data_IF_684523551459
#
_entry.id   IF_684523551459
#
_cell.length_a   1.000
_cell.length_b   1.000
_cell.length_c   1.000
_cell.angle_alpha   90.00
_cell.angle_beta   90.00
_cell.angle_gamma   90.00
#
_symmetry.space_group_name_H-M   'P 1'
#
loop_
_entity.id
_entity.type
_entity.pdbx_description
1 polymer ?
#
# COMPACT_ATOMS: atom_id res chain seq x y z
N UNK A 1 -39.40 -34.82 -0.64
CA UNK A 1 -37.86 -35.13 -0.35
C UNK A 1 -37.45 -34.65 0.89
N UNK A 2 -36.47 -34.80 1.59
CA UNK A 2 -35.60 -34.08 3.06
C UNK A 2 -35.22 -33.07 2.11
N UNK A 3 -34.89 -31.63 2.15
CA UNK A 3 -34.08 -30.44 1.88
C UNK A 3 -32.63 -30.90 2.40
N UNK A 4 -31.82 -30.45 1.33
CA UNK A 4 -30.63 -30.79 1.65
C UNK A 4 -29.65 -29.98 2.47
N UNK A 5 -29.34 -29.93 3.84
CA UNK A 5 -28.62 -29.09 4.39
C UNK A 5 -28.30 -27.80 3.68
N UNK A 6 -27.66 -28.11 2.97
CA UNK A 6 -27.38 -27.18 2.24
C UNK A 6 -27.92 -26.04 1.47
N UNK A 7 -29.38 -26.47 0.90
CA UNK A 7 -30.55 -25.49 0.88
C UNK A 7 -30.72 -24.83 1.93
N UNK A 8 -31.08 -25.54 3.30
CA UNK A 8 -31.42 -24.96 4.42
C UNK A 8 -30.57 -23.92 5.07
N UNK A 9 -29.32 -24.03 4.94
CA UNK A 9 -28.27 -23.02 5.19
C UNK A 9 -28.61 -21.56 4.71
N UNK A 10 -28.74 -22.03 2.83
CA UNK A 10 -28.60 -20.90 2.17
C UNK A 10 -30.03 -20.40 2.12
N UNK A 11 -31.48 -20.60 2.47
CA UNK A 11 -32.63 -20.13 3.04
C UNK A 11 -32.27 -19.28 4.53
N UNK A 12 -31.55 -19.83 5.57
CA UNK A 12 -31.41 -19.49 6.62
C UNK A 12 -30.36 -17.84 6.90
N UNK A 13 -29.11 -18.26 5.44
CA UNK A 13 -28.54 -17.48 5.26
C UNK A 13 -28.95 -15.72 4.13
N UNK A 14 -30.41 -15.63 3.96
CA UNK A 14 -31.26 -14.91 2.87
C UNK A 14 -32.32 -14.73 4.22
N UNK A 15 -32.20 -15.02 5.22
CA UNK A 15 -33.13 -14.67 6.26
C UNK A 15 -33.08 -13.11 7.05
N UNK A 16 -34.38 -12.15 6.70
CA UNK A 16 -34.24 -11.09 7.57
C UNK A 16 -33.71 -10.58 8.82
N UNK A 17 -33.73 -12.30 9.55
CA UNK A 17 -33.45 -12.40 10.62
C UNK A 17 -31.25 -12.16 10.77
N UNK A 18 -30.95 -11.01 11.04
CA UNK A 18 -29.26 -10.87 11.30
C UNK A 18 -28.87 -12.08 12.08
N UNK A 19 -29.13 -12.03 13.42
CA UNK A 19 -28.37 -13.01 14.28
C UNK A 19 -29.28 -14.86 14.37
N UNK A 20 -30.13 -15.19 13.31
CA UNK A 20 -30.15 -16.31 12.21
C UNK A 20 -28.81 -16.25 11.43
N UNK A 21 -28.42 -15.38 10.03
CA UNK A 21 -27.43 -15.74 9.72
C UNK A 21 -26.22 -15.34 10.40
N UNK A 22 -26.03 -14.22 11.17
CA UNK A 22 -25.05 -15.29 12.22
C UNK A 22 -24.06 -15.74 12.82
N UNK A 23 -25.27 -16.35 13.46
CA UNK A 23 -24.99 -18.03 14.01
C UNK A 23 -24.95 -18.75 12.70
N UNK A 24 -25.30 -18.72 11.20
CA UNK A 24 -25.38 -19.99 10.24
C UNK A 24 -23.40 -19.17 9.85
N UNK A 25 -23.51 -17.84 9.95
CA UNK A 25 -22.02 -18.21 8.76
C UNK A 25 -20.89 -18.29 10.50
N UNK A 26 -21.37 -18.33 11.74
CA UNK A 26 -20.10 -19.04 12.61
C UNK A 26 -20.42 -20.43 12.33
N UNK A 27 -21.44 -20.50 12.86
CA UNK A 27 -21.16 -22.19 12.20
C UNK A 27 -20.20 -22.68 11.14
N UNK A 28 -20.51 -21.81 9.69
CA UNK A 28 -19.41 -22.46 8.52
C UNK A 28 -18.23 -22.02 8.60
N UNK A 29 -17.98 -20.80 9.25
CA UNK A 29 -16.22 -20.33 9.56
C UNK A 29 -15.87 -21.23 10.56
N UNK A 30 -16.38 -21.27 11.46
CA UNK A 30 -15.83 -22.68 12.68
C UNK A 30 -15.36 -24.08 11.55
N UNK A 31 -16.10 -24.23 10.93
CA UNK A 31 -15.66 -24.95 9.38
C UNK A 31 -14.97 -26.96 9.76
N UNK A 32 -15.97 -27.45 10.92
CA UNK A 32 -15.80 -28.77 11.56
C UNK A 32 -16.41 -29.91 10.19
N UNK A 33 -16.89 -29.20 9.04
CA UNK A 33 -17.52 -30.49 8.14
C UNK A 33 -16.83 -29.79 6.32
N UNK A 34 -16.62 -30.54 6.08
CA UNK A 34 -16.80 -30.58 4.41
C UNK A 34 -17.49 -30.14 4.18
N UNK A 35 -19.05 -30.34 4.19
CA UNK A 35 -20.49 -29.46 3.72
C UNK A 35 -19.93 -28.05 4.18
N UNK A 36 -20.05 -27.80 5.57
CA UNK A 36 -19.83 -26.20 5.81
C UNK A 36 -18.84 -25.66 4.92
N UNK A 37 -17.42 -26.41 4.35
CA UNK A 37 -16.54 -25.90 3.49
C UNK A 37 -16.99 -25.57 1.82
N UNK A 38 -17.77 -26.62 1.81
CA UNK A 38 -17.96 -26.32 0.62
C UNK A 38 -19.61 -25.19 0.51
N UNK A 39 -20.45 -24.83 1.38
CA UNK A 39 -21.12 -23.75 1.87
C UNK A 39 -20.11 -22.61 1.40
N UNK A 40 -19.66 -22.55 2.64
CA UNK A 40 -18.69 -21.12 2.58
C UNK A 40 -17.89 -20.78 1.12
N UNK A 41 -17.32 -21.71 0.37
CA UNK A 41 -16.90 -21.48 -0.55
C UNK A 41 -18.07 -21.06 -2.24
N UNK A 42 -18.68 -21.70 -1.33
CA UNK A 42 -20.34 -21.19 -2.57
C UNK A 42 -20.56 -19.84 -2.30
N UNK A 43 -20.27 -19.35 -1.39
CA UNK A 43 -20.60 -17.51 -1.20
C UNK A 43 -19.48 -17.20 -1.22
N UNK A 44 -18.05 -17.52 -1.30
CA UNK A 44 -16.99 -17.10 -1.90
C UNK A 44 -16.89 -16.93 -2.74
N UNK A 45 -16.83 -17.88 -4.00
CA UNK A 45 -16.84 -18.63 -5.53
C UNK A 45 -18.13 -17.74 -6.55
N UNK A 46 -18.85 -17.72 -5.53
CA UNK A 46 -20.47 -17.87 -5.88
C UNK A 46 -20.76 -16.25 -6.63
N UNK A 47 -22.12 -16.25 -7.61
CA UNK A 47 -22.19 -15.21 -7.70
C UNK A 47 -23.38 -13.80 -7.05
N UNK A 48 -23.74 -14.40 -5.92
CA UNK A 48 -24.53 -13.73 -5.11
C UNK A 48 -23.63 -12.84 -3.98
N UNK A 49 -23.72 -11.54 -4.28
CA UNK A 49 -23.26 -10.38 -3.70
C UNK A 49 -23.50 -9.80 -2.18
N UNK A 50 -25.07 -10.08 -2.41
CA UNK A 50 -25.44 -9.62 -0.75
C UNK A 50 -24.85 -10.78 -0.13
N UNK A 51 -24.67 -12.36 0.30
CA UNK A 51 -24.08 -13.06 0.89
C UNK A 51 -23.18 -12.84 0.85
N UNK A 52 -21.85 -12.21 0.23
CA UNK A 52 -20.48 -11.96 0.52
C UNK A 52 -20.47 -10.48 0.92
N UNK A 53 -21.71 -9.87 0.88
CA UNK A 53 -21.44 -8.93 1.83
C UNK A 53 -21.96 -8.96 3.12
N UNK A 54 -23.22 -9.31 3.35
CA UNK A 54 -23.03 -10.55 4.72
C UNK A 54 -21.93 -11.21 5.48
N UNK A 55 -21.38 -11.84 4.30
CA UNK A 55 -19.82 -12.33 5.11
C UNK A 55 -18.83 -11.43 5.21
N UNK A 56 -18.94 -10.28 4.25
CA UNK A 56 -17.20 -9.29 4.86
C UNK A 56 -18.43 -8.52 6.56
N UNK A 57 -19.47 -8.10 6.76
CA UNK A 57 -19.93 -7.82 8.14
C UNK A 57 -19.23 -8.71 9.57
N UNK A 58 -19.83 -9.89 8.88
CA UNK A 58 -19.75 -10.79 10.01
C UNK A 58 -18.04 -11.40 10.48
N UNK A 59 -16.96 -11.34 9.88
CA UNK A 59 -16.13 -11.41 9.77
C UNK A 59 -15.51 -10.48 10.11
N UNK A 60 -15.63 -9.21 9.67
CA UNK A 60 -15.41 -7.83 10.59
C UNK A 60 -15.74 -7.55 12.06
N UNK A 61 -16.81 -8.27 12.19
CA UNK A 61 -17.62 -8.22 13.41
C UNK A 61 -17.20 -9.16 14.50
N UNK A 62 -16.97 -10.07 14.42
CA UNK A 62 -16.96 -11.37 14.82
C UNK A 62 -15.25 -12.28 14.65
N UNK A 63 -15.21 -12.74 13.46
CA UNK A 63 -14.32 -13.53 13.06
C UNK A 63 -12.66 -12.69 12.84
N UNK A 64 -12.07 -12.53 13.31
CA UNK A 64 -10.76 -11.73 13.80
C UNK A 64 -9.82 -12.29 14.08
N UNK A 65 -9.68 -13.37 13.10
CA UNK A 65 -8.65 -14.72 12.39
C UNK A 65 -7.93 -14.34 11.33
N UNK A 66 -7.08 -15.23 11.45
CA UNK A 66 -5.99 -14.97 10.14
C UNK A 66 -7.00 -15.72 8.86
N UNK A 67 -8.32 -16.92 9.17
CA UNK A 67 -9.08 -17.24 7.93
C UNK A 67 -9.91 -16.16 7.57
N UNK A 68 -10.29 -15.38 8.34
CA UNK A 68 -10.92 -14.37 8.44
C UNK A 68 -10.39 -12.74 7.32
N UNK A 69 -9.27 -13.18 7.87
CA UNK A 69 -8.52 -12.27 6.95
C UNK A 69 -8.36 -12.51 5.36
N UNK A 70 -8.02 -13.71 5.74
CA UNK A 70 -7.88 -13.92 4.18
C UNK A 70 -9.05 -14.35 3.25
N UNK A 71 -10.04 -14.87 3.76
CA UNK A 71 -11.78 -14.77 2.92
C UNK A 71 -11.65 -13.02 2.57
N UNK A 72 -11.48 -12.36 3.70
CA UNK A 72 -11.61 -10.84 3.14
C UNK A 72 -10.74 -10.50 1.48
N UNK A 73 -9.36 -10.86 1.88
CA UNK A 73 -8.36 -11.06 1.07
C UNK A 73 -9.37 -11.48 -0.53
N UNK A 74 -9.84 -12.70 -0.24
CA UNK A 74 -10.20 -13.15 -1.42
C UNK A 74 -11.48 -12.23 -2.13
N UNK A 75 -12.34 -11.82 -1.33
CA UNK A 75 -13.74 -11.29 -1.83
C UNK A 75 -13.07 -9.88 -2.27
N UNK A 76 -12.13 -8.80 -1.94
CA UNK A 76 -11.48 -7.94 -2.46
C UNK A 76 -10.70 -8.21 -4.14
N UNK A 77 -10.55 -9.40 -4.71
CA UNK A 77 -10.34 -9.38 -6.08
C UNK A 77 -11.33 -9.93 -6.89
N UNK A 78 -12.76 -9.70 -6.54
CA UNK A 78 -14.41 -9.33 -6.89
C UNK A 78 -14.06 -8.10 -7.85
N UNK A 79 -14.74 -8.30 -9.10
CA UNK A 79 -14.76 -7.63 -10.28
C UNK A 79 -15.57 -6.28 -9.52
N UNK A 80 -16.60 -6.35 -8.75
CA UNK A 80 -17.64 -5.44 -7.72
C UNK A 80 -17.20 -4.77 -6.85
N UNK A 81 -17.06 -3.63 -7.54
CA UNK A 81 -16.27 -2.40 -6.73
C UNK A 81 -16.94 -2.37 -5.09
N UNK A 82 -18.07 -2.69 -5.31
CA UNK A 82 -19.29 -2.22 -3.83
C UNK A 82 -18.55 -3.06 -2.79
N UNK A 83 -18.68 -4.53 -3.10
CA UNK A 83 -18.12 -5.73 -2.66
C UNK A 83 -16.58 -5.67 -2.47
N UNK A 84 -15.76 -5.03 -3.19
CA UNK A 84 -14.59 -4.93 -3.26
C UNK A 84 -14.15 -3.78 -1.49
N UNK A 85 -14.90 -2.45 -2.07
CA UNK A 85 -15.09 -1.62 -0.94
C UNK A 85 -15.64 -2.32 0.76
N UNK A 86 -16.47 -3.09 1.01
CA UNK A 86 -17.59 -3.61 1.89
C UNK A 86 -16.30 -4.81 2.29
N UNK A 87 -15.31 -5.38 1.44
CA UNK A 87 -14.06 -6.16 2.24
C UNK A 87 -13.02 -5.60 2.78
N UNK A 88 -12.70 -4.25 1.68
CA UNK A 88 -12.05 -3.39 2.70
C UNK A 88 -12.06 -2.79 4.01
N UNK A 89 -13.22 -1.99 4.18
CA UNK A 89 -13.75 -1.50 5.16
C UNK A 89 -13.88 -2.43 6.06
N UNK A 90 -14.41 -3.51 5.90
CA UNK A 90 -14.65 -5.20 6.82
C UNK A 90 -13.04 -5.47 7.40
N UNK A 91 -12.07 -5.15 6.55
CA UNK A 91 -10.70 -5.62 6.62
C UNK A 91 -10.41 -4.43 7.89
N UNK A 92 -10.29 -3.49 7.27
CA UNK A 92 -9.61 -2.32 8.00
C UNK A 92 -10.63 -2.30 10.04
N UNK A 93 -12.07 -3.02 10.08
CA UNK A 93 -12.20 -2.75 11.43
C UNK A 93 -11.69 -4.05 12.01
N UNK A 94 -10.80 -4.92 11.64
CA UNK A 94 -10.50 -5.56 12.35
C UNK A 94 -8.86 -5.25 12.85
N UNK A 95 -8.97 -5.75 14.34
CA UNK A 95 -7.48 -5.46 14.72
C UNK A 95 -7.17 -6.95 15.23
N UNK A 96 -6.60 -7.32 14.48
CA UNK A 96 -5.48 -8.52 14.57
C UNK A 96 -3.95 -8.12 13.94
N UNK A 97 -3.41 -8.71 14.65
CA UNK A 97 -1.61 -9.24 14.69
C UNK A 97 -1.18 -9.82 13.40
N UNK A 98 -2.59 -11.06 12.82
CA UNK A 98 -2.21 -11.56 11.50
C UNK A 98 -2.13 -10.51 10.46
N UNK A 99 -2.66 -9.36 10.25
CA UNK A 99 -2.96 -8.89 9.33
C UNK A 99 -1.82 -7.98 8.63
N UNK A 100 -0.42 -8.17 9.32
CA UNK A 100 0.74 -7.64 8.97
C UNK A 100 0.83 -8.79 7.91
N UNK A 101 0.88 -10.26 8.09
CA UNK A 101 0.93 -11.41 7.12
C UNK A 101 0.14 -11.14 5.73
N UNK A 102 -1.24 -11.23 5.85
CA UNK A 102 -1.91 -11.19 4.80
C UNK A 102 -1.43 -9.46 4.35
N UNK A 103 -1.30 -8.70 4.18
CA UNK A 103 -0.91 -7.33 3.98
C UNK A 103 0.20 -7.79 3.02
N UNK A 104 1.18 -8.47 3.58
CA UNK A 104 2.58 -8.87 3.03
C UNK A 104 2.45 -10.01 1.86
N UNK A 105 0.95 -10.59 2.09
CA UNK A 105 0.89 -11.79 1.21
C UNK A 105 0.59 -11.01 -0.10
N UNK A 106 -0.80 -9.80 0.43
CA UNK A 106 -1.66 -8.97 -0.90
C UNK A 106 -0.39 -8.18 -1.76
N UNK A 107 0.87 -7.90 -1.30
CA UNK A 107 1.41 -6.79 -1.97
C UNK A 107 2.30 -8.06 -3.36
N UNK A 108 2.06 -8.93 -3.26
CA UNK A 108 2.17 -10.19 -4.36
C UNK A 108 0.63 -10.51 -5.02
N UNK A 109 0.21 -10.03 -5.26
CA UNK A 109 -1.32 -10.42 -6.50
C UNK A 109 -0.91 -9.93 -7.53
N UNK A 110 -1.46 -10.14 -8.21
CA UNK A 110 -1.66 -9.93 -9.85
C UNK A 110 -2.92 -8.97 -10.15
N UNK A 111 -3.81 -8.68 -8.97
CA UNK A 111 -4.42 -7.28 -9.03
C UNK A 111 -4.12 -6.55 -8.30
N UNK A 112 -4.18 -5.56 -9.45
CA UNK A 112 -3.78 -4.00 -8.81
C UNK A 112 -4.27 -3.27 -7.58
N UNK A 113 -5.47 -3.24 -8.01
CA UNK A 113 -6.26 -2.92 -6.90
C UNK A 113 -6.16 -3.67 -5.39
N UNK A 114 -5.58 -5.10 -5.37
CA UNK A 114 -5.71 -5.43 -4.22
C UNK A 114 -4.13 -4.88 -3.36
N UNK A 115 -3.29 -4.86 -4.32
CA UNK A 115 -1.90 -4.36 -4.41
C UNK A 115 -1.64 -3.09 -3.75
N UNK A 116 -3.16 -2.14 -4.40
CA UNK A 116 -2.49 -0.37 -4.20
C UNK A 116 -3.62 -0.94 -2.35
N UNK A 117 -4.44 -1.53 -2.37
CA UNK A 117 -4.90 -1.20 -0.81
C UNK A 117 -3.93 -1.77 0.53
N UNK A 118 -3.04 -2.71 -0.51
CA UNK A 118 -2.01 -3.52 0.70
C UNK A 118 -0.98 -2.63 0.96
N UNK A 119 -0.75 -1.65 -0.01
CA UNK A 119 0.03 -0.74 -0.25
C UNK A 119 0.18 0.60 0.75
N UNK A 120 -1.49 0.59 0.77
CA UNK A 120 -1.85 1.70 1.86
C UNK A 120 -2.36 1.14 3.65
N UNK A 121 -2.22 -0.12 3.27
CA UNK A 121 -2.35 -0.81 4.84
C UNK A 121 -0.79 -0.89 5.26
N UNK A 122 0.40 -1.27 4.54
CA UNK A 122 1.43 -1.05 5.28
C UNK A 122 2.42 0.04 5.21
N UNK A 123 1.92 1.11 4.69
CA UNK A 123 2.05 2.57 5.23
C UNK A 123 1.30 3.07 6.62
N UNK A 124 0.11 2.68 6.87
CA UNK A 124 -0.64 2.87 7.84
C UNK A 124 -0.14 2.39 9.10
N UNK A 125 1.10 1.25 9.11
CA UNK A 125 1.43 0.53 10.44
C UNK A 125 2.83 0.19 9.65
N UNK A 126 3.56 1.21 9.26
CA UNK A 126 4.66 0.87 8.78
C UNK A 126 5.64 -0.61 8.65
N UNK A 127 4.48 -1.43 8.45
CA UNK A 127 5.54 -2.60 8.22
C UNK A 127 6.52 -2.59 7.71
N UNK A 128 7.47 -2.89 8.45
CA UNK A 128 9.62 -2.61 7.77
C UNK A 128 9.72 -4.01 6.80
N UNK A 129 8.75 -5.01 7.12
CA UNK A 129 9.26 -6.34 5.86
C UNK A 129 8.18 -5.81 4.32
N UNK A 130 7.69 -4.91 4.65
CA UNK A 130 6.67 -4.57 3.26
C UNK A 130 8.24 -4.11 1.96
N UNK A 131 9.25 -3.18 2.95
CA UNK A 131 10.05 -2.34 2.21
C UNK A 131 10.18 -3.27 0.73
N UNK A 132 10.79 -4.60 1.01
CA UNK A 132 11.32 -5.50 -0.23
C UNK A 132 10.46 -5.80 -1.28
N UNK A 133 9.07 -5.52 -0.90
CA UNK A 133 7.83 -5.91 -1.96
C UNK A 133 7.33 -4.88 -2.34
N UNK A 134 7.50 -3.40 -1.59
CA UNK A 134 7.53 -2.12 -2.30
C UNK A 134 8.26 -2.21 -3.33
N UNK A 135 9.88 -2.30 -3.31
CA UNK A 135 10.37 -2.51 -4.31
C UNK A 135 10.61 -2.91 -5.32
N UNK A 136 10.09 -4.50 -5.19
CA UNK A 136 9.74 -5.11 -6.73
C UNK A 136 8.13 -4.53 -6.76
N UNK A 137 7.59 -4.36 -6.66
CA UNK A 137 6.17 -3.22 -7.05
C UNK A 137 7.06 -2.35 -8.41
N UNK A 138 7.63 -1.21 -7.86
CA UNK A 138 8.09 -0.61 -8.06
C UNK A 138 9.18 -0.91 -9.57
N UNK A 139 10.06 -1.92 -9.11
CA UNK A 139 11.03 -2.34 -10.26
C UNK A 139 10.02 -3.04 -11.57
N UNK A 140 9.12 -3.38 -11.26
CA UNK A 140 7.89 -4.41 -11.70
C UNK A 140 6.94 -3.48 -12.88
N UNK A 141 7.00 -1.99 -12.59
CA UNK A 141 6.44 -1.06 -12.87
C UNK A 141 7.23 -0.51 -14.19
N UNK A 142 8.67 -0.55 -14.71
CA UNK A 142 9.23 -0.42 -15.96
C UNK A 142 9.68 0.72 -15.74
N UNK A 143 9.96 1.58 -17.00
CA UNK A 143 10.47 2.93 -17.08
C UNK A 143 9.49 4.09 -17.12
N UNK A 144 9.20 4.59 -16.33
CA UNK A 144 7.68 5.50 -16.25
C UNK A 144 7.11 5.97 -17.97
N UNK A 145 6.32 5.07 -17.97
CA UNK A 145 5.65 5.22 -19.46
C UNK A 145 3.88 5.67 -19.46
N UNK A 146 3.31 5.81 -18.12
CA UNK A 146 2.20 6.42 -17.91
C UNK A 146 2.15 7.36 -16.85
N UNK A 147 1.23 8.09 -16.71
CA UNK A 147 0.88 9.05 -15.30
C UNK A 147 0.66 8.07 -14.46
N UNK A 148 -0.27 7.14 -14.92
CA UNK A 148 -0.50 6.26 -13.67
C UNK A 148 0.64 5.53 -13.30
N UNK A 149 1.38 4.63 -13.84
CA UNK A 149 2.76 4.32 -13.52
C UNK A 149 3.75 5.27 -12.64
N UNK A 150 3.61 6.41 -12.89
CA UNK A 150 4.25 7.50 -12.57
C UNK A 150 3.75 7.96 -11.02
N UNK A 151 2.59 8.10 -11.02
CA UNK A 151 1.82 8.03 -9.89
C UNK A 151 2.17 6.96 -8.65
N UNK A 152 1.90 5.86 -9.20
CA UNK A 152 2.12 4.77 -8.35
C UNK A 152 3.51 5.03 -7.46
N UNK A 153 4.42 4.78 -8.66
CA UNK A 153 5.42 5.11 -8.28
C UNK A 153 5.86 5.99 -6.84
N UNK A 154 5.48 6.99 -7.26
CA UNK A 154 5.14 8.40 -6.62
C UNK A 154 4.48 7.92 -5.04
N UNK A 155 3.68 7.10 -5.36
CA UNK A 155 3.25 6.49 -3.83
C UNK A 155 4.30 5.19 -3.24
N UNK A 156 4.55 4.80 -3.94
CA UNK A 156 5.93 3.72 -2.86
C UNK A 156 6.81 4.63 -2.21
N UNK A 157 7.40 5.41 -3.17
CA UNK A 157 8.70 6.66 -2.88
C UNK A 157 7.90 7.55 -1.46
N UNK A 158 6.54 7.80 -1.58
CA UNK A 158 6.31 8.68 -0.22
C UNK A 158 5.60 7.22 1.04
N UNK A 159 5.24 6.32 0.34
CA UNK A 159 5.27 5.32 2.01
C UNK A 159 6.55 4.62 1.97
N UNK A 160 8.04 5.22 1.75
CA UNK A 160 8.95 4.58 2.30
C UNK A 160 8.98 5.52 2.68
N UNK A 161 8.99 7.09 2.55
CA UNK A 161 9.41 7.99 3.45
C UNK A 161 8.53 8.72 4.71
N UNK A 162 7.14 7.52 4.68
CA UNK A 162 6.43 7.85 5.76
C UNK A 162 6.82 6.38 7.19
N UNK A 163 7.36 5.80 6.33
CA UNK A 163 7.47 4.27 7.12
C UNK A 163 9.54 5.27 7.92
N UNK A 164 9.98 5.92 7.20
CA UNK A 164 11.09 6.52 8.01
C UNK A 164 12.13 5.63 8.45
N UNK A 165 12.45 4.38 7.28
CA UNK A 165 13.49 3.20 7.59
C UNK A 165 14.70 3.34 6.65
N UNK A 166 15.64 3.48 7.86
CA UNK A 166 16.99 4.10 7.01
C UNK A 166 17.26 2.84 5.73
N UNK A 167 16.82 1.79 6.10
CA UNK A 167 16.71 0.70 5.35
C UNK A 167 16.59 0.69 3.88
N UNK A 168 15.75 1.90 3.43
CA UNK A 168 15.27 2.06 2.64
C UNK A 168 15.94 3.10 1.29
N UNK A 169 16.92 3.18 2.17
CA UNK A 169 18.06 4.60 1.58
C UNK A 169 18.91 3.86 0.15
N UNK A 170 19.79 2.82 0.51
CA UNK A 170 19.93 2.66 -0.61
C UNK A 170 19.29 2.42 -1.55
N UNK A 171 18.08 1.76 -1.71
CA UNK A 171 17.01 1.75 -2.83
C UNK A 171 16.42 2.78 -3.25
N UNK A 172 16.37 3.86 -2.49
CA UNK A 172 16.32 5.36 -2.92
C UNK A 172 17.06 5.59 -3.88
N UNK A 173 18.17 5.48 -3.51
CA UNK A 173 19.50 5.96 -4.59
C UNK A 173 19.29 5.14 -5.54
N UNK A 174 18.73 3.73 -5.69
CA UNK A 174 18.75 3.23 -7.25
C UNK A 174 17.18 4.20 -7.81
N UNK A 175 16.56 4.18 -7.05
CA UNK A 175 15.47 4.97 -7.44
C UNK A 175 15.61 6.64 -8.36
N UNK A 176 16.67 7.42 -7.96
CA UNK A 176 17.40 8.32 -8.19
C UNK A 176 17.99 8.81 -9.48
N UNK A 177 18.22 7.40 -9.91
CA UNK A 177 18.46 7.06 -11.85
C UNK A 177 17.83 7.46 -12.61
N UNK A 178 16.27 7.64 -12.46
CA UNK A 178 15.38 7.92 -13.21
C UNK A 178 15.40 9.64 -14.08
N UNK A 179 14.91 9.16 -14.95
CA UNK A 179 15.23 10.37 -15.73
C UNK A 179 13.81 11.16 -15.71
N UNK A 180 12.52 10.75 -15.12
CA UNK A 180 11.47 11.25 -14.82
C UNK A 180 11.59 12.13 -13.97
N UNK A 181 11.04 13.59 -13.87
CA UNK A 181 11.70 14.63 -13.01
C UNK A 181 11.03 14.99 -11.83
N UNK A 182 9.30 13.90 -12.05
CA UNK A 182 8.37 13.99 -10.92
C UNK A 182 9.07 13.01 -9.88
N UNK A 183 9.53 11.83 -10.26
CA UNK A 183 9.83 10.77 -9.34
C UNK A 183 10.86 11.24 -8.91
N UNK A 184 12.13 11.76 -9.85
CA UNK A 184 13.48 12.46 -8.94
C UNK A 184 13.42 13.18 -8.25
N UNK A 185 12.29 14.11 -7.90
CA UNK A 185 12.05 15.22 -6.96
C UNK A 185 11.67 14.67 -5.70
N UNK A 186 10.33 13.84 -5.82
CA UNK A 186 10.14 12.70 -4.77
C UNK A 186 11.33 11.53 -3.94
N UNK A 187 11.71 11.52 -4.61
CA UNK A 187 13.16 10.39 -4.33
C UNK A 187 13.98 11.45 -3.49
N UNK A 188 14.93 12.79 -4.16
CA UNK A 188 15.43 13.12 -3.13
C UNK A 188 14.91 14.17 -2.52
N UNK A 189 13.54 14.07 -2.13
CA UNK A 189 12.91 15.11 -0.96
C UNK A 189 13.20 14.03 0.29
N UNK A 190 13.24 12.73 -0.45
CA UNK A 190 12.79 11.61 0.78
C UNK A 190 14.06 11.59 1.20
N UNK A 191 15.06 10.99 0.14
CA UNK A 191 16.30 11.13 0.76
C UNK A 191 16.87 12.55 1.72
N UNK A 192 16.51 13.46 1.70
CA UNK A 192 16.79 14.48 2.57
C UNK A 192 16.06 14.93 3.45
N UNK A 193 14.86 13.78 3.73
CA UNK A 193 14.62 13.92 5.35
C UNK A 193 15.37 12.82 5.95
N UNK A 194 16.29 11.97 4.83
CA UNK A 194 17.16 11.11 5.77
C UNK A 194 18.80 11.58 5.95
N UNK A 195 18.99 13.09 6.09
CA UNK A 195 19.79 13.84 5.67
C UNK A 195 21.10 13.55 6.72
N UNK A 196 20.54 13.10 8.21
CA UNK A 196 21.59 12.21 8.97
C UNK A 196 22.16 11.11 9.05
N UNK A 197 22.13 10.45 8.01
CA UNK A 197 22.50 9.08 7.47
C UNK A 197 22.86 9.02 5.99
N UNK A 198 22.52 9.85 5.55
CA UNK A 198 23.34 10.44 3.88
C UNK A 198 24.29 11.48 3.92
N UNK A 199 25.18 11.06 3.35
CA UNK A 199 26.76 12.47 3.17
C UNK A 199 26.04 13.59 2.22
N UNK A 200 26.42 14.82 2.22
CA UNK A 200 25.77 15.74 1.60
C UNK A 200 26.52 15.66 -0.32
N UNK A 201 27.57 15.23 -0.75
CA UNK A 201 28.36 15.04 -1.32
C UNK A 201 27.53 14.62 -2.55
N UNK A 202 26.31 13.41 -2.01
CA UNK A 202 25.65 12.31 -2.85
C UNK A 202 24.30 13.44 -3.89
N UNK A 203 24.18 15.02 -3.33
CA UNK A 203 23.48 15.85 -3.43
C UNK A 203 24.16 16.81 -4.56
N UNK A 204 25.43 16.93 -4.90
CA UNK A 204 26.08 17.98 -5.08
C UNK A 204 26.24 18.12 -6.76
N UNK A 205 25.68 17.48 -7.35
CA UNK A 205 25.71 16.75 -8.63
C UNK A 205 23.76 17.57 -9.44
N UNK A 206 22.82 17.54 -8.42
CA UNK A 206 21.38 18.01 -8.70
C UNK A 206 21.60 19.09 -8.89
N UNK A 207 22.36 19.99 -8.17
CA UNK A 207 22.47 21.44 -8.11
C UNK A 207 22.56 22.00 -9.84
N UNK A 208 23.30 21.17 -10.34
CA UNK A 208 23.54 21.42 -11.51
C UNK A 208 22.75 20.81 -12.35
N UNK A 209 21.55 20.34 -12.35
CA UNK A 209 20.14 19.89 -12.76
C UNK A 209 19.89 20.65 -14.20
N UNK A 210 18.95 19.98 -15.16
CA UNK A 210 18.76 21.21 -16.31
C UNK A 210 17.21 21.72 -15.64
N UNK A 211 16.50 20.85 -14.73
CA UNK A 211 15.39 21.25 -13.71
C UNK A 211 15.23 22.14 -12.66
N UNK A 212 14.56 23.31 -12.65
CA UNK A 212 14.78 23.87 -11.61
C UNK A 212 14.26 23.44 -9.83
N UNK A 213 13.41 23.03 -10.77
CA UNK A 213 12.40 21.60 -9.51
C UNK A 213 13.86 20.70 -8.56
N UNK A 214 14.17 20.10 -8.97
CA UNK A 214 15.52 19.49 -9.08
C UNK A 214 16.77 20.04 -8.17
N UNK A 215 16.63 21.60 -8.90
CA UNK A 215 17.97 22.12 -8.48
C UNK A 215 17.04 22.80 -7.08
N UNK A 216 15.84 23.37 -6.99
CA UNK A 216 15.71 23.71 -5.86
C UNK A 216 15.26 22.80 -4.57
N UNK A 217 14.74 21.30 -4.63
CA UNK A 217 14.84 20.57 -3.68
C UNK A 217 16.32 20.25 -3.28
N UNK A 218 16.92 20.19 -4.04
CA UNK A 218 18.74 20.06 -3.99
C UNK A 218 19.26 21.14 -3.27
N UNK A 219 19.06 22.17 -3.28
CA UNK A 219 19.48 23.57 -2.45
C UNK A 219 18.52 23.39 -0.94
N UNK A 220 17.20 22.66 -0.80
CA UNK A 220 16.56 22.76 0.25
C UNK A 220 17.42 21.51 1.55
N UNK A 221 17.78 20.39 0.53
CA UNK A 221 18.63 19.14 1.31
C UNK A 221 19.01 19.37 1.76
N UNK A 222 20.37 20.06 1.00
CA UNK A 222 22.03 20.88 1.25
C UNK A 222 21.53 21.45 2.40
N UNK A 223 20.72 22.41 2.32
CA UNK A 223 20.57 23.23 4.31
C UNK A 223 20.67 22.55 5.13
N UNK A 224 20.08 21.53 4.98
CA UNK A 224 19.84 20.36 5.89
C UNK A 224 21.47 20.44 7.03
N UNK A 225 22.23 20.43 5.90
CA UNK A 225 23.70 19.96 6.60
C UNK A 225 24.12 21.45 7.09
N UNK A 226 24.48 21.22 8.44
CA UNK A 226 25.22 22.26 9.05
C UNK A 226 26.84 22.34 8.75
N UNK A 227 27.07 22.09 7.67
CA UNK A 227 28.72 22.40 7.05
C UNK A 227 28.83 23.72 6.42
N UNK A 228 30.43 24.22 7.12
CA UNK A 228 30.75 25.20 6.59
C UNK A 228 31.21 25.25 5.40
N UNK A 229 31.40 24.38 4.65
CA UNK A 229 31.68 23.63 3.03
C UNK A 229 30.57 23.96 2.27
N UNK A 230 29.39 23.05 2.30
CA UNK A 230 28.11 23.45 2.26
C UNK A 230 27.38 24.79 2.15
N UNK A 231 27.61 25.53 3.41
CA UNK A 231 27.44 26.72 3.11
C UNK A 231 27.88 27.51 1.86
N UNK A 232 29.34 27.32 1.78
CA UNK A 232 29.95 27.86 0.76
C UNK A 232 29.81 27.83 -0.72
N UNK A 233 29.54 26.23 -0.92
CA UNK A 233 29.05 25.73 -1.94
C UNK A 233 27.42 26.03 -2.30
N UNK A 234 27.06 26.41 -1.40
CA UNK A 234 25.45 27.42 -1.55
C UNK A 234 25.07 28.31 -2.18
N UNK A 235 26.37 29.12 -1.44
CA UNK A 235 26.53 30.82 -1.78
C UNK A 235 27.35 31.05 -3.19
N UNK A 236 28.31 29.81 -3.50
CA UNK A 236 29.11 29.87 -4.55
C UNK A 236 26.89 29.76 -6.22
N UNK A 237 26.76 28.42 -5.29
CA UNK A 237 24.97 28.48 -6.39
C UNK A 237 24.80 29.68 -6.01
N UNK A 238 24.37 30.19 -5.94
CA UNK A 238 23.04 31.45 -5.53
C UNK A 238 23.54 32.28 -6.34
N UNK A 239 24.54 32.68 -6.36
CA UNK A 239 25.25 33.84 -7.52
C UNK A 239 25.40 33.31 -8.84
N UNK A 240 25.66 32.04 -9.13
CA UNK A 240 25.46 31.71 -10.96
C UNK A 240 24.20 31.49 -11.38
N UNK A 241 23.30 30.81 -10.29
CA UNK A 241 21.44 30.69 -10.48
C UNK A 241 20.94 31.79 -10.99
N UNK A 242 20.30 31.54 -11.99
CA UNK A 242 19.39 32.53 -12.69
C UNK A 242 17.73 32.38 -13.00
N UNK A 243 17.61 31.14 -11.97
CA UNK A 243 16.07 31.40 -11.77
C UNK A 243 15.53 31.90 -10.83
N UNK A 244 15.06 32.91 -10.23
CA UNK A 244 14.44 33.35 -9.14
C UNK A 244 14.18 31.74 -7.93
N UNK A 245 13.01 31.27 -8.51
CA UNK A 245 12.45 30.30 -7.75
C UNK A 245 13.44 29.20 -7.19
N UNK A 246 14.34 29.21 -7.75
CA UNK A 246 15.44 28.42 -6.93
C UNK A 246 16.39 28.90 -5.90
N UNK A 247 16.59 30.32 -6.35
CA UNK A 247 17.42 31.26 -5.58
C UNK A 247 16.63 31.96 -3.77
N UNK A 248 15.13 31.47 -4.23
CA UNK A 248 14.51 31.58 -2.68
C UNK A 248 14.34 30.55 -1.79
N UNK A 249 15.11 29.33 -1.73
CA UNK A 249 15.23 28.51 -0.92
C UNK A 249 15.97 28.40 0.02
#
# INVERSE_FOLDING_TARGET
MPKSIKETLKEQLLSPNDHVRDTVLESLMKGYTSEARDVLDQIIYGNDTILKIYLCRYISKYAHTRKGLLILQELMKNKNESLRKEAEEAFDKIESMEKRAVCLQMLQSDLEWVVDFAVDQVQKYHYRAAIEHLMRIYDAIGDDTSEEDVSRKIKIIRVLRQMRRTESIKTLFKMSETDNEKILYEVIYTLGLFSRHIKPFRFLSYMRHKSATIRKVTVWVLNRYKSKKIRRDLIDHFFLEKNPFVKNE
#
